data_IF_693036891979
#
_entry.id   IF_693036891979
#
_cell.length_a   1.000
_cell.length_b   1.000
_cell.length_c   1.000
_cell.angle_alpha   90.00
_cell.angle_beta   90.00
_cell.angle_gamma   90.00
#
_symmetry.space_group_name_H-M   'P 1'
#
loop_
_entity.id
_entity.type
_entity.pdbx_description
1 polymer ?
#
# COMPACT_ATOMS: atom_id res chain seq x y z
N UNK A 1 -6.24 -3.45 -13.74
CA UNK A 1 -6.31 -4.66 -13.49
C UNK A 1 -6.79 -5.74 -14.55
N UNK A 2 -8.23 -5.12 -15.00
CA UNK A 2 -8.90 -5.86 -15.81
C UNK A 2 -8.19 -6.45 -17.10
N UNK A 3 -7.73 -6.01 -18.04
CA UNK A 3 -7.06 -6.99 -18.88
C UNK A 3 -5.79 -7.73 -18.61
N UNK A 4 -4.84 -7.91 -17.26
CA UNK A 4 -4.10 -8.49 -16.69
C UNK A 4 -4.51 -9.83 -15.90
N UNK A 5 -5.85 -9.26 -15.42
CA UNK A 5 -5.92 -10.37 -14.33
C UNK A 5 -5.84 -11.19 -13.48
N UNK A 6 -4.66 -10.79 -12.41
CA UNK A 6 -3.96 -11.16 -11.74
C UNK A 6 -4.36 -12.37 -10.89
N UNK A 7 -4.08 -13.66 -10.50
CA UNK A 7 -4.23 -14.78 -9.31
C UNK A 7 -3.37 -14.37 -7.97
N UNK A 8 -2.50 -13.50 -8.20
CA UNK A 8 -1.94 -12.80 -6.61
C UNK A 8 -1.24 -11.21 -6.97
N UNK A 9 -1.63 -10.59 -5.74
CA UNK A 9 -1.26 -8.93 -6.05
C UNK A 9 0.16 -9.18 -5.43
N UNK A 10 1.17 -8.84 -5.71
CA UNK A 10 2.57 -8.45 -4.94
C UNK A 10 2.63 -6.88 -4.86
N UNK A 11 2.79 -6.41 -3.51
CA UNK A 11 2.99 -4.98 -3.49
C UNK A 11 4.89 -4.53 -2.87
N UNK A 12 5.54 -4.02 -3.45
CA UNK A 12 7.03 -3.68 -3.24
C UNK A 12 6.68 -2.28 -2.36
N UNK A 13 6.45 -2.69 -1.10
CA UNK A 13 5.30 -1.08 -0.84
C UNK A 13 7.02 -0.47 -0.21
N UNK A 14 7.25 0.34 -0.81
CA UNK A 14 8.34 1.33 -0.75
C UNK A 14 7.30 2.91 0.34
N UNK A 15 7.67 3.64 1.07
CA UNK A 15 7.14 5.01 1.83
C UNK A 15 8.30 6.09 1.48
N UNK A 16 8.84 5.81 0.46
CA UNK A 16 9.91 7.22 0.01
C UNK A 16 9.60 8.54 -0.60
N UNK A 17 8.14 7.72 -0.95
CA UNK A 17 7.12 9.12 -1.56
C UNK A 17 6.47 9.72 -0.60
N UNK A 18 6.89 9.42 0.52
CA UNK A 18 5.97 10.50 1.44
C UNK A 18 6.66 11.24 1.80
N UNK A 19 5.44 13.00 2.26
CA UNK A 19 5.92 13.93 2.52
C UNK A 19 6.99 13.75 3.27
N UNK A 20 7.92 14.56 3.23
CA UNK A 20 9.34 14.68 4.01
C UNK A 20 10.57 13.46 4.16
N UNK A 21 10.18 13.01 3.17
CA UNK A 21 11.34 11.48 3.03
C UNK A 21 12.17 12.40 2.33
N UNK A 22 13.36 12.46 2.39
CA UNK A 22 14.47 12.83 2.38
C UNK A 22 14.73 12.49 0.45
N UNK A 23 14.29 11.43 0.06
CA UNK A 23 14.89 10.64 -1.13
C UNK A 23 14.40 10.62 -2.06
N UNK A 24 12.82 10.63 -2.13
CA UNK A 24 11.12 10.54 -3.17
C UNK A 24 11.59 11.76 -3.27
N UNK A 25 11.14 12.82 -3.03
CA UNK A 25 10.93 14.52 -3.46
C UNK A 25 9.62 14.54 -3.53
N UNK A 26 8.39 13.69 -3.35
CA UNK A 26 7.13 13.67 -3.84
C UNK A 26 6.51 14.43 -2.42
N UNK A 27 4.73 14.43 -2.47
CA UNK A 27 4.00 14.95 -1.12
C UNK A 27 2.83 14.44 -0.61
N UNK A 28 3.08 12.98 -0.65
CA UNK A 28 2.26 11.45 -0.49
C UNK A 28 2.12 11.63 1.10
N UNK A 29 0.75 11.83 1.66
CA UNK A 29 0.53 11.88 2.91
C UNK A 29 0.34 10.31 3.71
N UNK A 30 0.34 9.98 4.48
CA UNK A 30 -0.37 8.84 5.23
C UNK A 30 -1.67 8.63 4.98
N UNK A 31 -2.52 9.21 4.72
CA UNK A 31 -3.84 8.98 4.16
C UNK A 31 -3.25 8.35 2.65
N UNK A 32 -3.26 9.42 1.66
CA UNK A 32 -2.77 8.76 0.45
C UNK A 32 -2.34 7.23 0.04
N UNK A 33 -1.56 6.83 1.34
CA UNK A 33 -0.95 5.31 1.75
C UNK A 33 -2.07 4.51 1.77
N UNK A 34 -3.25 4.83 2.70
CA UNK A 34 -3.98 4.09 2.60
C UNK A 34 -4.98 4.25 1.62
N UNK A 35 -5.59 5.30 1.09
CA UNK A 35 -6.12 4.82 -0.64
C UNK A 35 -5.30 4.21 -1.06
N UNK A 36 -4.21 4.42 -1.76
CA UNK A 36 -3.51 3.39 -2.57
C UNK A 36 -3.47 1.98 -2.12
N UNK A 37 -3.59 1.65 -1.25
CA UNK A 37 -3.38 0.42 0.11
C UNK A 37 -5.13 -0.44 -0.52
N UNK A 38 -6.13 0.76 -0.52
CA UNK A 38 -7.06 0.41 -0.45
C UNK A 38 -7.91 0.15 -1.96
N UNK A 39 -6.99 0.91 -3.08
CA UNK A 39 -7.38 0.55 -4.77
C UNK A 39 -6.45 -0.77 -4.89
N UNK A 40 -5.05 -1.24 -4.49
CA UNK A 40 -4.70 -2.67 -4.60
C UNK A 40 -5.17 -3.96 -4.20
N UNK A 41 -6.03 -3.38 -2.56
CA UNK A 41 -7.32 -4.32 -2.10
C UNK A 41 -8.36 -4.83 -3.04
N UNK A 42 -8.64 -4.17 -3.73
CA UNK A 42 -9.65 -4.06 -4.75
C UNK A 42 -9.11 -4.60 -5.18
N UNK A 43 -8.07 -4.70 -6.32
CA UNK A 43 -7.47 -5.03 -7.56
C UNK A 43 -7.61 -6.35 -7.04
N UNK A 44 -7.27 -7.09 -5.55
CA UNK A 44 -6.88 -8.69 -5.40
C UNK A 44 -8.35 -8.91 -5.20
N UNK A 45 -9.20 -8.47 -4.66
CA UNK A 45 -10.93 -8.98 -4.69
C UNK A 45 -10.88 -8.97 -5.97
N UNK A 46 -11.53 -8.23 -6.70
CA UNK A 46 -11.73 -8.36 -8.06
C UNK A 46 -11.06 -9.92 -8.61
N UNK A 47 -9.63 -10.07 -8.76
CA UNK A 47 -9.22 -11.02 -9.79
C UNK A 47 -8.30 -12.05 -8.93
N UNK A 48 -7.97 -11.56 -7.80
CA UNK A 48 -7.18 -12.16 -6.92
C UNK A 48 -7.26 -13.30 -5.80
N UNK A 49 -8.81 -13.76 -5.82
CA UNK A 49 -10.04 -13.97 -4.65
C UNK A 49 -9.11 -13.33 -3.39
N UNK A 50 -9.18 -12.12 -3.13
CA UNK A 50 -8.29 -11.30 -1.99
C UNK A 50 -7.02 -11.75 -1.35
N UNK A 51 -6.26 -12.30 -2.63
CA UNK A 51 -4.83 -12.03 -2.64
C UNK A 51 -4.13 -11.51 -2.69
N UNK A 52 -3.27 -10.91 -1.90
CA UNK A 52 -2.39 -10.05 -1.54
C UNK A 52 -1.44 -9.86 -0.39
N UNK A 53 0.52 -9.90 -0.82
CA UNK A 53 1.41 -9.54 -0.27
C UNK A 53 2.31 -8.49 -0.64
N UNK A 54 2.30 -7.70 0.64
CA UNK A 54 2.91 -6.55 1.17
C UNK A 54 4.04 -6.92 1.22
N UNK A 55 5.46 -6.47 0.58
CA UNK A 55 6.53 -6.62 1.35
C UNK A 55 7.20 -5.06 1.52
N UNK A 56 8.00 -4.61 2.84
CA UNK A 56 8.33 -3.27 2.66
C UNK A 56 9.62 -3.00 2.51
N UNK A 57 10.00 -1.80 1.89
CA UNK A 57 11.12 -1.56 0.92
C UNK A 57 11.61 -0.62 0.97
N UNK A 58 11.64 0.76 0.20
CA UNK A 58 12.23 2.18 0.52
C UNK A 58 11.22 2.97 1.82
N UNK A 59 11.71 4.16 2.07
CA UNK A 59 10.96 4.68 3.00
C UNK A 59 12.30 5.38 3.87
N UNK A 60 12.76 6.30 4.04
CA UNK A 60 14.56 6.76 4.86
C UNK A 60 13.97 8.18 6.06
N UNK A 61 13.06 8.43 6.21
CA UNK A 61 12.80 9.41 7.31
C UNK A 61 11.88 8.23 8.19
N UNK A 62 12.56 7.75 9.35
CA UNK A 62 12.11 6.88 10.01
C UNK A 62 10.57 7.47 10.60
N UNK A 63 10.59 8.38 11.25
CA UNK A 63 9.29 8.74 11.81
C UNK A 63 8.12 8.86 10.95
N UNK A 64 8.20 9.17 9.48
CA UNK A 64 7.29 8.85 8.32
C UNK A 64 6.91 7.65 7.90
N UNK A 65 8.34 7.07 7.97
CA UNK A 65 7.97 5.17 7.71
C UNK A 65 6.95 4.60 8.22
N UNK A 66 7.68 5.30 9.68
CA UNK A 66 6.53 4.09 10.49
C UNK A 66 4.75 4.63 10.57
N UNK A 67 4.67 5.73 10.09
CA UNK A 67 3.44 6.24 9.95
C UNK A 67 2.93 5.77 9.11
N UNK A 68 3.53 5.75 7.61
CA UNK A 68 2.70 5.36 6.42
C UNK A 68 2.51 4.00 6.76
N UNK A 69 3.75 2.98 7.03
CA UNK A 69 3.54 1.61 7.05
C UNK A 69 2.42 1.63 7.94
N UNK A 70 2.31 2.16 9.24
CA UNK A 70 1.22 2.01 10.31
C UNK A 70 -0.04 2.20 9.34
N UNK A 71 -0.52 3.20 8.18
CA UNK A 71 -1.49 3.52 7.71
C UNK A 71 -2.31 1.85 6.68
N UNK A 72 -0.99 2.07 5.87
CA UNK A 72 -0.88 0.58 4.94
C UNK A 72 -1.43 -0.53 5.68
N UNK A 73 -0.62 -0.95 6.66
CA UNK A 73 -1.38 -2.10 7.28
C UNK A 73 -2.64 -1.49 8.26
N UNK A 74 -3.17 -0.86 8.58
CA UNK A 74 -4.65 -0.51 8.96
C UNK A 74 -5.09 -0.63 7.64
N UNK A 75 -5.32 -0.04 6.39
CA UNK A 75 -5.83 -0.44 5.66
C UNK A 75 -5.97 -1.69 4.75
N UNK A 76 -5.01 -2.43 5.33
CA UNK A 76 -4.83 -3.98 4.61
C UNK A 76 -5.69 -4.57 6.06
N UNK A 77 -5.72 -4.42 7.20
CA UNK A 77 -6.70 -5.39 8.15
C UNK A 77 -8.16 -4.61 7.89
N UNK A 78 -8.71 -3.45 7.90
CA UNK A 78 -9.98 -3.00 7.42
C UNK A 78 -10.43 -3.74 6.48
N UNK A 79 -9.91 -3.96 5.30
CA UNK A 79 -10.31 -4.31 3.58
C UNK A 79 -10.22 -6.41 3.77
N UNK A 80 -9.88 -7.19 4.72
CA UNK A 80 -9.76 -8.29 4.79
C UNK A 80 -11.16 -8.80 5.37
N UNK A 81 -11.81 -7.91 6.35
CA UNK A 81 -12.95 -8.49 6.93
C UNK A 81 -14.18 -8.07 6.23
N UNK A 82 -14.87 -7.71 5.21
CA UNK A 82 -15.80 -7.25 4.29
C UNK A 82 -15.84 -8.39 3.03
N UNK A 83 -16.45 -9.58 3.43
CA UNK A 83 -16.89 -10.56 2.41
C UNK A 83 -17.80 -9.93 1.56
#
# INVERSE_FOLDING_TARGET
AARFKPDLVLVSAGFDSRIDDPLGSFTLTDEDFAELTAIVCEIAAEHAGGRLVSTLEGGYALPGLASAAASHVRALMERQGDP
#
